data_IF_740658469693
#
_entry.id   IF_740658469693
#
_cell.length_a   1.000
_cell.length_b   1.000
_cell.length_c   1.000
_cell.angle_alpha   90.00
_cell.angle_beta   90.00
_cell.angle_gamma   90.00
#
_symmetry.space_group_name_H-M   'P 1'
#
loop_
_entity.id
_entity.type
_entity.pdbx_description
1 polymer ?
#
# COMPACT_ATOMS: atom_id res chain seq x y z
N UNK A 1 7.78 -3.54 11.02
CA UNK A 1 8.38 -4.42 9.66
C UNK A 1 7.81 -5.65 9.30
N UNK A 2 7.85 -6.06 7.81
CA UNK A 2 7.29 -7.14 7.59
C UNK A 2 7.88 -7.64 6.37
N UNK A 3 8.02 -8.95 6.31
CA UNK A 3 9.18 -9.39 5.68
C UNK A 3 8.10 -10.60 4.41
N UNK A 4 7.93 -9.92 3.08
CA UNK A 4 7.10 -10.68 2.42
C UNK A 4 8.01 -10.74 1.02
N UNK A 5 8.09 -12.43 0.43
CA UNK A 5 8.32 -12.75 -0.43
C UNK A 5 9.94 -12.46 -0.17
N UNK A 6 10.60 -12.34 1.36
CA UNK A 6 12.22 -12.27 1.15
C UNK A 6 12.56 -10.39 1.77
N UNK A 7 11.45 -9.55 0.97
CA UNK A 7 11.52 -8.02 0.41
C UNK A 7 11.19 -7.71 2.38
N UNK A 8 12.13 -6.92 2.86
CA UNK A 8 11.47 -6.02 4.16
C UNK A 8 10.72 -4.88 3.49
N UNK A 9 9.76 -4.87 4.31
CA UNK A 9 9.14 -3.55 4.21
C UNK A 9 8.89 -2.76 5.17
N UNK A 10 9.25 -1.67 5.22
CA UNK A 10 9.42 -0.85 6.45
C UNK A 10 7.78 -0.74 7.02
N UNK A 11 7.44 -0.35 8.08
CA UNK A 11 6.16 0.00 8.68
C UNK A 11 6.45 0.82 9.89
N UNK A 12 5.04 2.13 10.38
CA UNK A 12 5.48 2.86 11.35
C UNK A 12 4.70 1.52 12.73
N UNK A 13 4.62 2.20 13.97
CA UNK A 13 4.16 1.90 15.37
C UNK A 13 2.67 1.48 15.04
N UNK A 14 1.61 1.91 13.74
CA UNK A 14 0.45 1.79 13.86
C UNK A 14 0.28 0.77 12.32
N UNK A 15 0.93 0.40 11.67
CA UNK A 15 1.34 -0.76 10.77
C UNK A 15 0.60 -0.26 9.39
N UNK A 16 1.08 1.31 9.32
CA UNK A 16 1.18 2.47 7.95
C UNK A 16 2.94 1.52 7.11
N UNK A 17 2.67 1.54 5.90
CA UNK A 17 3.80 1.58 5.04
C UNK A 17 4.45 2.92 5.21
N UNK A 18 5.72 2.74 5.40
CA UNK A 18 6.49 4.24 5.06
C UNK A 18 7.03 4.66 4.17
N UNK A 19 7.10 3.74 2.66
CA UNK A 19 7.24 4.07 1.62
C UNK A 19 6.32 3.71 1.17
N UNK A 20 5.12 4.34 0.49
CA UNK A 20 3.86 3.83 -0.83
C UNK A 20 4.10 3.15 -1.48
N UNK A 21 5.48 3.27 -2.11
CA UNK A 21 5.71 2.80 -3.31
C UNK A 21 6.23 1.22 -3.60
N UNK A 22 6.33 0.68 -2.17
CA UNK A 22 6.37 -0.74 -1.81
C UNK A 22 5.56 -1.41 -2.12
N UNK A 23 3.87 -0.88 -1.70
CA UNK A 23 2.49 -1.70 -1.76
C UNK A 23 2.44 -2.27 -3.16
N UNK A 24 2.08 -3.35 -3.05
CA UNK A 24 1.65 -4.34 -3.96
C UNK A 24 0.43 -5.30 -3.10
N UNK A 25 -0.03 -6.48 -3.86
CA UNK A 25 -0.81 -7.23 -3.24
C UNK A 25 -0.46 -8.33 -2.11
N UNK A 26 0.91 -8.41 -2.23
CA UNK A 26 1.42 -9.50 -1.15
C UNK A 26 1.52 -8.75 -0.08
N UNK A 27 1.57 -7.47 0.08
CA UNK A 27 1.56 -6.59 1.23
C UNK A 27 0.15 -6.20 1.72
N UNK A 28 -0.48 -6.00 1.05
CA UNK A 28 -1.95 -5.84 1.36
C UNK A 28 -2.59 -7.19 2.03
N UNK A 29 -2.42 -8.59 1.48
CA UNK A 29 -2.30 -10.16 1.98
C UNK A 29 -1.73 -10.53 3.23
N UNK A 30 -0.18 -9.69 3.48
CA UNK A 30 0.16 -10.12 4.50
C UNK A 30 -0.15 -8.87 5.94
N UNK A 31 -0.51 -7.73 5.39
CA UNK A 31 -1.36 -6.89 6.62
C UNK A 31 -2.77 -7.33 6.83
N UNK A 32 -3.20 -8.38 5.97
CA UNK A 32 -4.89 -8.50 6.37
C UNK A 32 -4.61 -9.60 7.22
N UNK A 33 -3.66 -10.61 6.91
CA UNK A 33 -2.97 -11.37 7.78
C UNK A 33 -2.98 -11.36 9.07
N UNK A 34 -2.29 -10.67 9.42
CA UNK A 34 -1.70 -9.92 10.79
C UNK A 34 -3.12 -9.47 11.46
N UNK A 35 -3.84 -8.95 11.18
CA UNK A 35 -5.10 -8.77 11.30
C UNK A 35 -6.28 -9.62 11.75
N UNK A 36 -6.00 -10.84 11.09
CA UNK A 36 -6.82 -11.97 10.85
C UNK A 36 -8.18 -11.16 9.91
N UNK A 37 -8.08 -10.32 9.24
CA UNK A 37 -8.97 -9.76 8.24
C UNK A 37 -8.83 -11.08 6.73
N UNK A 38 -10.16 -11.71 6.06
CA UNK A 38 -9.71 -12.17 4.82
C UNK A 38 -10.25 -10.67 4.09
N UNK A 39 -9.60 -10.82 2.91
CA UNK A 39 -9.88 -9.85 1.76
C UNK A 39 -10.81 -10.52 0.62
N UNK A 40 -11.90 -10.28 0.54
CA UNK A 40 -12.47 -10.71 -0.17
C UNK A 40 -12.90 -9.58 -1.42
N UNK A 41 -13.27 -9.56 -2.65
CA UNK A 41 -13.58 -9.07 -3.83
C UNK A 41 -14.24 -7.67 -3.49
N UNK A 42 -14.86 -7.72 -2.51
CA UNK A 42 -15.56 -6.33 -2.10
C UNK A 42 -14.12 -5.14 -1.06
N UNK A 43 -13.76 -5.66 -0.81
CA UNK A 43 -12.24 -5.43 -0.03
C UNK A 43 -11.51 -4.63 -1.35
N UNK A 44 -11.17 -5.78 -1.91
CA UNK A 44 -10.09 -5.25 -3.19
C UNK A 44 -10.51 -4.09 -4.13
N UNK A 45 -11.90 -3.94 -4.62
CA UNK A 45 -12.58 -3.03 -4.91
C UNK A 45 -12.31 -2.09 -4.51
N UNK A 46 -12.76 -1.78 -2.93
CA UNK A 46 -12.13 -0.47 -2.10
C UNK A 46 -11.02 -0.21 -2.34
N UNK A 47 -9.43 -1.21 -2.30
CA UNK A 47 -8.30 -0.82 -1.82
C UNK A 47 -8.46 -0.37 -3.55
N UNK A 48 -8.42 -0.90 -5.08
CA UNK A 48 -7.88 -0.90 -6.18
C UNK A 48 -8.31 1.08 -6.46
N UNK A 49 -10.15 1.20 -5.96
CA UNK A 49 -10.58 2.22 -5.90
C UNK A 49 -9.38 3.78 -5.47
N UNK A 50 -9.14 3.28 -4.01
CA UNK A 50 -8.03 4.06 -3.28
C UNK A 50 -6.68 4.25 -4.17
N UNK A 51 -5.97 3.16 -4.39
CA UNK A 51 -5.11 3.05 -5.43
C UNK A 51 -5.25 4.09 -6.57
N UNK A 52 -6.07 3.87 -7.44
CA UNK A 52 -6.31 4.46 -8.60
C UNK A 52 -6.56 6.34 -8.26
N UNK A 53 -7.05 6.36 -7.12
CA UNK A 53 -7.71 8.19 -6.92
C UNK A 53 -6.10 8.61 -6.22
N UNK A 54 -5.20 8.04 -5.19
CA UNK A 54 -4.06 8.20 -4.92
C UNK A 54 -2.85 8.74 -6.44
N UNK A 55 -3.21 7.59 -7.03
CA UNK A 55 -2.19 7.88 -8.23
C UNK A 55 -2.66 9.28 -9.24
N UNK A 56 -4.32 8.92 -8.77
CA UNK A 56 -4.91 10.63 -10.13
C UNK A 56 -4.41 11.51 -9.53
N UNK A 57 -4.24 11.67 -7.85
CA UNK A 57 -3.65 13.04 -7.17
C UNK A 57 -3.13 13.61 -6.89
N UNK A 58 -1.48 12.64 -7.52
CA UNK A 58 -0.54 13.23 -7.94
C UNK A 58 -0.26 13.85 -8.84
N UNK A 59 0.31 15.00 -9.00
CA UNK A 59 0.62 15.92 -10.25
C UNK A 59 1.94 15.14 -10.81
N UNK A 60 2.13 15.18 -12.33
CA UNK A 60 3.29 14.81 -12.43
C UNK A 60 4.37 15.93 -11.98
N UNK A 61 4.92 15.27 -10.63
CA UNK A 61 5.84 17.21 -10.06
C UNK A 61 6.53 17.49 -11.23
N UNK A 62 5.98 19.02 -11.40
CA UNK A 62 6.69 19.82 -12.09
C UNK A 62 8.16 19.93 -11.81
N UNK A 63 9.22 19.51 -12.31
CA UNK A 63 10.57 19.43 -12.07
C UNK A 63 10.96 20.84 -11.93
N UNK A 64 11.54 21.02 -11.23
CA UNK A 64 11.36 22.61 -10.23
C UNK A 64 11.51 23.53 -11.17
N UNK A 65 10.44 24.42 -11.21
CA UNK A 65 10.98 25.73 -11.78
C UNK A 65 10.66 26.75 -10.44
N UNK A 66 11.70 26.59 -9.69
CA UNK A 66 12.39 27.66 -8.76
C UNK A 66 14.21 27.16 -8.73
#
# INVERSE_FOLDING_TARGET
MLNINGIEVETDKDGYLLHSQQWNEDVARSIAQLESIELTDAHWEVIYLYETFIKNITPPQPSVCW
#
